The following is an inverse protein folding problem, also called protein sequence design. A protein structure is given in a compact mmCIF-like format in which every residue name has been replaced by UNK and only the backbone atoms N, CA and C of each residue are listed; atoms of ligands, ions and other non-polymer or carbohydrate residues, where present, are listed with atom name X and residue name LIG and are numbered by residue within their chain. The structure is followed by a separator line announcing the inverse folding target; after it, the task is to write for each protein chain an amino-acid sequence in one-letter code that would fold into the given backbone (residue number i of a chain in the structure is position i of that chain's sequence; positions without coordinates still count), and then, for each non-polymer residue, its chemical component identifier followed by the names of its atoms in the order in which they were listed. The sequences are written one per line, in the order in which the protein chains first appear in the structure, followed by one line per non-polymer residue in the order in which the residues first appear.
data_IF_301880956261
#
_entry.id   IF_301880956261
#
_cell.length_a   1.000
_cell.length_b   1.000
_cell.length_c   1.000
_cell.angle_alpha   90.00
_cell.angle_beta   90.00
_cell.angle_gamma   90.00
#
_symmetry.space_group_name_H-M   'P 1'
#
loop_
_entity.id
_entity.type
_entity.pdbx_description
1 polymer ?
#
# COMPACT_ATOMS: atom_id res chain seq x y z
N UNK A 1 6.05 7.84 -9.28
CA UNK A 1 7.50 9.03 -9.01
C UNK A 1 8.11 8.38 -8.26
N UNK A 2 7.77 7.03 -7.17
CA UNK A 2 8.76 6.04 -6.18
C UNK A 2 8.33 6.65 -4.96
N UNK A 3 7.98 7.29 -4.85
CA UNK A 3 7.71 8.16 -3.54
C UNK A 3 6.82 7.32 -2.54
N UNK A 4 7.39 6.99 -0.91
CA UNK A 4 7.08 6.59 -0.53
C UNK A 4 5.80 7.70 0.29
N UNK A 5 4.91 7.66 1.07
CA UNK A 5 3.94 8.00 2.13
C UNK A 5 4.37 7.96 3.24
N UNK A 6 4.67 9.04 4.37
CA UNK A 6 4.87 8.89 5.30
C UNK A 6 3.79 8.16 5.98
N UNK A 7 4.46 7.04 6.66
CA UNK A 7 3.52 6.05 7.86
C UNK A 7 3.01 6.49 8.74
N UNK A 8 1.44 6.24 8.52
CA UNK A 8 0.52 6.84 10.12
C UNK A 8 0.22 5.83 10.49
N UNK A 9 0.54 5.93 11.88
CA UNK A 9 0.20 4.55 12.97
C UNK A 9 -1.26 4.98 13.56
N UNK A 10 -1.74 3.98 13.60
CA UNK A 10 -3.42 3.73 14.45
C UNK A 10 -2.71 3.23 16.19
N UNK A 11 -3.88 3.63 17.05
CA UNK A 11 -3.81 2.61 18.11
C UNK A 11 -3.91 1.18 17.95
N UNK A 12 -3.15 0.37 19.02
CA UNK A 12 -3.25 -0.84 18.74
C UNK A 12 -4.48 -1.74 19.38
N UNK A 13 -5.54 -0.85 20.21
CA UNK A 13 -6.70 -0.70 20.14
C UNK A 13 -7.80 -0.86 19.39
N UNK A 14 -7.81 0.03 18.08
CA UNK A 14 -8.65 0.12 16.79
C UNK A 14 -8.95 -0.61 15.96
N UNK A 15 -10.11 -1.09 15.80
CA UNK A 15 -10.30 -1.95 15.17
C UNK A 15 -10.82 -1.42 13.47
N UNK A 16 -9.85 -1.01 12.64
CA UNK A 16 -10.11 -0.73 11.61
C UNK A 16 -11.38 -1.49 10.91
N UNK A 17 -12.56 -0.66 10.67
CA UNK A 17 -13.81 -0.29 10.06
C UNK A 17 -13.66 0.62 9.13
N UNK A 18 -15.52 0.28 7.96
CA UNK A 18 -15.17 1.13 7.01
C UNK A 18 -15.12 2.62 7.25
N UNK A 19 -15.76 2.75 8.03
CA UNK A 19 -16.05 4.71 8.63
C UNK A 19 -14.50 4.94 9.26
N UNK A 20 -13.40 4.63 10.02
CA UNK A 20 -12.17 4.59 10.55
C UNK A 20 -11.42 4.70 9.44
N UNK A 21 -11.77 3.83 7.95
CA UNK A 21 -10.70 3.21 6.89
C UNK A 21 -11.01 4.72 6.26
N UNK A 22 -12.33 5.02 5.70
CA UNK A 22 -12.46 5.96 5.48
C UNK A 22 -11.76 7.30 5.67
N UNK A 23 -12.11 7.66 7.04
CA UNK A 23 -11.94 8.92 7.77
C UNK A 23 -10.03 9.23 7.67
N UNK A 24 -9.34 7.51 7.77
CA UNK A 24 -8.00 8.23 7.86
C UNK A 24 -7.80 8.19 6.26
N UNK A 25 -8.32 7.41 5.46
CA UNK A 25 -8.18 8.13 4.18
C UNK A 25 -8.29 9.76 3.42
N UNK A 26 -9.61 10.43 4.43
CA UNK A 26 -9.83 11.67 3.98
C UNK A 26 -8.30 12.65 4.83
N UNK A 27 -8.08 11.70 6.08
CA UNK A 27 -6.75 12.87 7.24
C UNK A 27 -5.89 12.73 6.61
N UNK A 28 -5.24 11.57 6.29
CA UNK A 28 -3.58 11.05 6.19
C UNK A 28 -3.48 11.44 4.32
N UNK A 29 -4.41 10.83 3.20
CA UNK A 29 -4.34 10.90 1.90
C UNK A 29 -4.37 11.62 1.30
N UNK A 30 -6.06 12.21 1.88
CA UNK A 30 -6.20 13.86 0.98
C UNK A 30 -5.60 14.72 1.44
N UNK A 31 -5.66 15.37 2.57
CA UNK A 31 -5.99 16.41 3.48
C UNK A 31 -4.13 16.88 3.08
N UNK A 32 -3.29 15.70 3.06
CA UNK A 32 -1.87 16.22 3.09
C UNK A 32 -1.59 16.29 1.19
N UNK A 33 -2.57 16.03 0.58
CA UNK A 33 -2.05 16.52 -0.80
C UNK A 33 -1.57 15.75 -1.74
N UNK A 34 -1.31 14.59 -1.46
CA UNK A 34 -0.67 13.34 -1.95
C UNK A 34 -1.32 12.79 -3.36
N UNK A 35 -2.36 12.79 -2.90
CA UNK A 35 -3.07 12.31 -4.53
C UNK A 35 -3.38 13.45 -5.79
N UNK A 36 -3.49 15.23 -5.37
CA UNK A 36 -3.22 16.15 -6.26
C UNK A 36 -2.38 16.17 -7.78
N UNK A 37 -2.93 16.55 -8.68
CA UNK A 37 -2.38 16.47 -10.08
C UNK A 37 -2.00 14.97 -10.89
N UNK A 38 -1.93 14.05 -10.19
CA UNK A 38 -1.61 13.17 -10.64
C UNK A 38 -2.64 11.97 -11.16
N UNK A 39 -2.96 11.33 -12.18
CA UNK A 39 -3.71 10.00 -12.32
C UNK A 39 -3.13 8.90 -11.16
N UNK A 40 -4.29 8.35 -10.45
CA UNK A 40 -3.71 7.59 -9.89
C UNK A 40 -4.67 6.15 -10.08
N UNK A 41 -4.39 5.41 -9.44
CA UNK A 41 -5.10 4.01 -9.67
C UNK A 41 -4.27 3.00 -8.48
N UNK A 42 -5.36 3.24 -7.51
CA UNK A 42 -5.10 2.53 -6.26
C UNK A 42 -5.50 1.03 -6.25
N UNK A 43 -4.30 0.05 -5.54
CA UNK A 43 -4.41 -1.03 -5.62
C UNK A 43 -4.49 -1.91 -3.93
N UNK A 44 -5.36 -2.61 -3.63
CA UNK A 44 -5.95 -2.97 -2.47
C UNK A 44 -6.41 -4.52 -2.42
N UNK A 45 -5.54 -5.36 -1.68
CA UNK A 45 -5.81 -6.65 -1.23
C UNK A 45 -6.97 -6.93 -1.04
N UNK A 46 -7.92 -7.86 -1.79
CA UNK A 46 -8.97 -7.78 -1.77
C UNK A 46 -9.55 -8.82 -0.14
N UNK A 47 -8.32 -8.72 0.85
CA UNK A 47 -8.65 -10.35 1.55
C UNK A 47 -9.48 -9.89 2.92
N UNK A 48 -10.40 -8.94 3.35
CA UNK A 48 -11.07 -9.02 4.61
C UNK A 48 -11.98 -8.18 4.94
N UNK A 49 -11.60 -6.80 3.78
CA UNK A 49 -12.36 -5.33 4.56
C UNK A 49 -12.88 -4.36 3.49
N UNK A 50 -11.98 -4.69 1.92
CA UNK A 50 -11.59 -3.76 1.26
C UNK A 50 -13.61 -3.89 0.22
N UNK A 51 -13.85 -4.93 -0.07
CA UNK A 51 -15.02 -4.95 -0.65
C UNK A 51 -16.51 -3.82 -0.41
N UNK A 52 -16.81 -4.37 0.72
CA UNK A 52 -17.62 -3.59 1.08
C UNK A 52 -16.92 -1.65 1.25
N UNK A 53 -15.95 -1.50 1.72
CA UNK A 53 -15.24 -0.26 1.69
C UNK A 53 -15.30 0.42 0.89
N UNK A 54 -14.43 -0.90 -0.36
CA UNK A 54 -13.98 -0.28 -1.50
C UNK A 54 -15.61 1.16 -2.44
N UNK A 55 -16.69 0.69 -2.31
CA UNK A 55 -17.60 0.96 -3.18
C UNK A 55 -17.69 2.92 -2.89
N UNK A 56 -17.73 2.39 -1.31
CA UNK A 56 -17.86 4.26 -0.86
C UNK A 56 -16.73 4.58 -0.94
N UNK A 57 -15.40 4.12 -0.72
CA UNK A 57 -14.31 4.36 -1.34
C UNK A 57 -14.19 5.36 -2.26
N UNK A 58 -14.61 4.16 -4.11
CA UNK A 58 -14.38 4.88 -4.57
C UNK A 58 -14.96 5.27 -5.45
N UNK A 59 -16.50 5.60 -4.38
CA UNK A 59 -17.21 7.63 -4.67
C UNK A 59 -16.61 8.54 -4.11
N UNK A 60 -15.77 8.16 -3.11
CA UNK A 60 -15.41 9.50 -2.33
C UNK A 60 -13.84 9.88 -2.48
N UNK A 61 -12.77 8.49 -3.39
CA UNK A 61 -11.95 9.16 -4.35
C UNK A 61 -12.01 9.84 -5.76
N UNK A 62 -12.90 9.22 -6.16
CA UNK A 62 -13.79 9.84 -7.69
C UNK A 62 -14.20 11.18 -7.36
N UNK A 63 -14.81 11.55 -6.25
CA UNK A 63 -14.93 12.65 -5.97
C UNK A 63 -14.01 14.12 -5.42
N UNK A 64 -13.54 13.38 -4.56
CA UNK A 64 -11.91 14.04 -4.25
C UNK A 64 -11.12 14.48 -5.61
N UNK A 65 -10.71 13.26 -6.30
CA UNK A 65 -10.05 13.06 -7.35
C UNK A 65 -10.67 12.79 -8.99
N UNK A 66 -10.82 13.63 -9.91
CA UNK A 66 -11.64 13.62 -11.42
C UNK A 66 -10.80 12.90 -12.08
N UNK A 67 -9.45 12.38 -11.34
CA UNK A 67 -8.43 11.68 -12.33
C UNK A 67 -8.69 10.15 -12.15
N UNK A 68 -9.12 9.52 -10.65
CA UNK A 68 -9.43 8.51 -10.55
C UNK A 68 -9.85 7.48 -11.31
N UNK A 69 -9.17 6.37 -11.62
CA UNK A 69 -9.39 5.38 -12.47
C UNK A 69 -9.74 4.10 -11.40
N UNK A 70 -10.96 3.86 -11.36
CA UNK A 70 -10.89 2.45 -11.06
C UNK A 70 -10.46 1.41 -11.18
N UNK A 71 -9.73 0.30 -9.46
CA UNK A 71 -8.94 -0.48 -9.58
C UNK A 71 -9.01 -1.63 -10.68
N UNK A 72 -8.64 -2.21 -11.14
CA UNK A 72 -8.72 -3.52 -11.64
C UNK A 72 -9.02 -4.12 -10.54
N UNK A 73 -10.17 -5.10 -10.93
CA UNK A 73 -10.50 -6.33 -10.01
C UNK A 73 -9.53 -7.18 -9.87
N UNK A 74 -8.67 -7.26 -7.97
CA UNK A 74 -7.97 -8.16 -8.11
C UNK A 74 -7.66 -9.20 -7.64
N UNK A 75 -7.49 -9.81 -8.22
CA UNK A 75 -7.55 -11.46 -7.81
C UNK A 75 -7.05 -11.67 -6.46
N UNK A 76 -8.05 -12.67 -5.62
CA UNK A 76 -8.10 -12.81 -4.54
C UNK A 76 -6.37 -13.36 -3.86
N UNK A 77 -6.15 -13.40 -2.83
CA UNK A 77 -4.82 -14.17 -2.40
C UNK A 77 -3.73 -13.97 -2.91
N UNK A 78 -3.42 -12.88 -3.80
CA UNK A 78 -2.43 -12.88 -4.55
C UNK A 78 -1.21 -12.11 -4.28
N UNK A 79 -0.02 -12.02 -2.91
CA UNK A 79 0.53 -11.10 -2.41
C UNK A 79 2.00 -10.74 -3.60
N UNK A 80 2.29 -11.82 -4.68
CA UNK A 80 3.42 -11.66 -5.68
C UNK A 80 3.28 -10.30 -6.52
N UNK A 81 1.73 -9.82 -6.26
CA UNK A 81 0.91 -8.89 -7.17
C UNK A 81 0.91 -7.64 -6.42
N UNK A 82 1.66 -7.46 -5.23
CA UNK A 82 1.16 -6.42 -4.26
C UNK A 82 2.48 -5.95 -3.81
N UNK A 83 3.12 -4.80 -4.61
CA UNK A 83 3.98 -4.29 -4.55
C UNK A 83 4.66 -3.59 -2.86
N UNK A 84 3.60 -3.93 -2.16
CA UNK A 84 3.96 -3.77 -0.46
C UNK A 84 4.20 -5.07 0.04
N UNK A 85 3.70 -6.19 -0.08
CA UNK A 85 4.00 -6.97 0.20
C UNK A 85 4.94 -7.81 -0.17
N UNK A 86 5.63 -7.88 -1.89
CA UNK A 86 6.39 -8.27 -2.36
C UNK A 86 7.97 -7.78 -2.19
N UNK A 87 7.60 -6.47 -1.75
CA UNK A 87 8.95 -5.21 -1.59
C UNK A 87 8.95 -4.87 -0.60
N UNK A 88 7.58 -3.97 -0.37
CA UNK A 88 8.29 -3.07 0.81
C UNK A 88 8.15 -3.68 2.31
N UNK A 89 7.30 -4.60 2.85
CA UNK A 89 7.46 -5.19 4.20
C UNK A 89 8.62 -6.41 4.16
N UNK A 90 9.01 -6.38 3.14
CA UNK A 90 10.46 -7.43 3.03
C UNK A 90 11.45 -6.51 4.20
N UNK A 91 11.59 -5.48 2.95
CA UNK A 91 12.91 -4.15 2.95
C UNK A 91 12.56 -4.03 4.42
N UNK A 92 11.33 -3.41 4.59
CA UNK A 92 11.23 -3.06 6.04
C UNK A 92 11.81 -3.76 7.35
N UNK A 93 10.74 -5.12 6.85
CA UNK A 93 11.16 -6.43 8.22
C UNK A 93 12.86 -6.64 8.21
N UNK A 94 13.91 -6.96 7.52
CA UNK A 94 14.74 -6.91 7.39
C UNK A 94 15.57 -5.83 7.98
N UNK A 95 15.70 -4.69 7.70
CA UNK A 95 16.15 -3.61 8.39
C UNK A 95 15.81 -3.16 9.16
N UNK A 96 14.92 -3.04 9.34
CA UNK A 96 13.79 -2.99 10.83
C UNK A 96 14.05 -3.60 12.07
N UNK A 97 14.00 -5.04 11.93
CA UNK A 97 14.33 -6.07 12.53
C UNK A 97 15.85 -6.50 12.94
N UNK A 98 17.02 -5.59 12.45
CA UNK A 98 18.31 -6.10 12.21
C UNK A 98 18.78 -5.88 13.87
N UNK A 99 17.50 -4.98 14.70
CA UNK A 99 18.11 -4.50 15.68
C UNK A 99 17.04 -4.65 16.57
N UNK A 100 16.97 -5.23 18.01
CA UNK A 100 15.88 -5.18 18.68
C UNK A 100 15.33 -3.22 19.42
N UNK A 101 14.74 -3.02 19.80
CA UNK A 101 13.75 -2.26 19.64
C UNK A 101 13.23 -1.59 21.46
N UNK A 102 13.53 -0.93 22.16
CA UNK A 102 13.05 -1.09 23.56
C UNK A 102 12.06 -0.01 24.28
N UNK A 103 11.21 0.41 23.23
CA UNK A 103 9.65 0.72 22.84
C UNK A 103 9.12 0.66 21.75
N UNK A 104 7.87 0.55 21.29
CA UNK A 104 7.06 1.22 20.33
C UNK A 104 7.58 2.64 19.63
N UNK A 105 7.85 3.22 20.76
CA UNK A 105 8.40 4.71 19.81
C UNK A 105 9.61 4.70 19.21
N UNK A 106 10.09 3.56 19.38
CA UNK A 106 11.46 3.74 19.13
C UNK A 106 11.38 2.40 17.78
N UNK A 107 10.55 1.61 17.59
CA UNK A 107 9.80 0.88 16.29
C UNK A 107 9.04 1.60 15.21
N UNK A 108 8.46 2.38 15.61
CA UNK A 108 8.26 3.25 14.73
C UNK A 108 8.71 4.62 14.11
N UNK A 109 9.75 4.62 14.83
CA UNK A 109 10.76 5.53 14.89
C UNK A 109 11.65 4.73 13.55
N UNK A 110 12.38 3.59 13.66
CA UNK A 110 13.33 2.98 12.95
C UNK A 110 12.66 2.04 11.57
N UNK A 111 10.75 2.32 11.57
CA UNK A 111 10.05 1.99 10.57
C UNK A 111 10.34 3.55 9.62
N UNK A 112 10.24 4.59 10.20
CA UNK A 112 10.07 6.26 9.48
C UNK A 112 11.45 6.30 9.02
N UNK A 113 12.11 5.99 9.46
CA UNK A 113 13.36 6.06 9.18
C UNK A 113 14.15 5.38 8.32
N UNK A 114 13.59 3.88 8.00
CA UNK A 114 13.89 3.14 7.12
C UNK A 114 13.08 3.30 5.65
N UNK A 115 12.28 3.59 5.59
CA UNK A 115 11.15 4.23 5.00
C UNK A 115 11.68 5.07 3.65
N UNK A 116 12.42 6.06 4.76
CA UNK A 116 13.07 7.44 4.22
C UNK A 116 14.37 6.66 3.72
N UNK A 117 14.76 6.05 3.71
CA UNK A 117 16.05 5.34 3.19
C UNK A 117 15.89 4.18 2.13
N UNK A 118 14.62 3.82 1.92
CA UNK A 118 14.78 2.82 0.31
C UNK A 118 14.76 4.35 -0.54
N UNK A 119 16.32 3.75 -1.32
CA UNK A 119 16.27 4.53 -3.10
C UNK A 119 15.22 4.00 -3.53
N UNK A 120 14.48 5.80 -4.12
CA UNK A 120 13.32 5.78 -4.99
C UNK A 120 14.13 4.99 -6.32
N UNK A 121 14.87 4.54 -7.05
CA UNK A 121 14.90 3.39 -8.00
C UNK A 121 14.24 2.29 -7.58
N UNK A 122 14.90 1.97 -5.99
CA UNK A 122 14.37 0.76 -6.27
C UNK A 122 13.43 0.23 -5.99
N UNK A 123 12.26 1.15 -5.33
CA UNK A 123 10.66 1.17 -5.59
C UNK A 123 10.27 1.28 -6.66
N UNK A 124 10.67 2.39 -7.68
CA UNK A 124 10.44 1.89 -9.05
C UNK A 124 10.69 0.44 -9.63
N UNK A 125 12.18 0.06 -9.60
CA UNK A 125 12.08 -1.28 -10.29
C UNK A 125 11.34 -2.53 -9.52
N UNK A 126 11.22 -1.91 -8.64
CA UNK A 126 10.20 -3.00 -7.87
C UNK A 126 8.66 -3.06 -8.64
N UNK A 127 8.09 -1.49 -8.49
CA UNK A 127 6.43 -1.68 -9.48
C UNK A 127 7.12 -1.67 -11.27
N UNK A 128 7.71 -1.87 -11.46
CA UNK A 128 8.27 -1.86 -13.00
C UNK A 128 8.06 -3.91 -12.79
N UNK A 129 8.52 -4.21 -11.96
CA UNK A 129 8.19 -5.75 -11.93
C UNK A 129 6.99 -6.31 -12.41
N UNK A 130 6.36 -5.25 -11.38
CA UNK A 130 4.65 -5.97 -12.09
C UNK A 130 3.81 -6.37 -13.29
N UNK A 131 4.31 -5.67 -14.28
CA UNK A 131 4.02 -6.35 -15.57
C UNK A 131 4.63 -7.99 -16.04
N UNK A 132 5.91 -8.06 -15.36
CA UNK A 132 6.29 -9.32 -15.65
C UNK A 132 5.64 -10.66 -14.44
N UNK A 133 5.38 -9.94 -13.28
CA UNK A 133 4.61 -11.25 -12.01
C UNK A 133 3.18 -10.71 -12.96
N UNK A 134 2.28 -10.04 -13.49
CA UNK A 134 1.14 -10.34 -14.19
C UNK A 134 1.39 -11.22 -15.34
N UNK A 135 2.37 -11.65 -15.88
CA UNK A 135 2.66 -12.38 -17.02
C UNK A 135 3.09 -13.87 -16.50
N UNK A 136 3.39 -13.79 -15.24
CA UNK A 136 3.69 -15.06 -15.04
C UNK A 136 2.75 -15.58 -14.28
N UNK A 137 2.01 -15.27 -13.82
CA UNK A 137 0.68 -15.83 -13.18
C UNK A 137 -0.24 -15.92 -14.19
N UNK A 138 -0.55 -15.35 -15.44
CA UNK A 138 -1.10 -15.56 -16.65
C UNK A 138 -0.51 -17.02 -16.74
N UNK A 139 0.94 -17.10 -16.82
CA UNK A 139 1.30 -18.24 -17.65
C UNK A 139 1.01 -19.43 -16.22
N UNK A 140 1.32 -19.06 -15.80
CA UNK A 140 0.95 -19.82 -14.33
C UNK A 140 -0.74 -20.37 -14.50
N UNK A 141 -1.78 -19.69 -14.59
CA UNK A 141 -2.49 -20.37 -14.95
C UNK A 141 -3.73 -19.93 -13.56
N UNK A 142 -2.83 -18.59 -12.79
CA UNK A 142 -3.40 -18.24 -11.44
C UNK A 142 -2.63 -19.10 -10.28
N UNK A 143 -1.70 -19.78 -10.72
CA UNK A 143 -0.81 -20.72 -9.92
C UNK A 143 -0.11 -19.56 -8.67
N UNK A 144 0.56 -19.77 -8.14
CA UNK A 144 1.84 -19.18 -7.22
C UNK A 144 3.38 -19.32 -8.23
N UNK A 145 3.65 -17.96 -7.89
CA UNK A 145 4.86 -17.91 -8.80
C UNK A 145 6.55 -17.29 -8.29
N UNK A 146 7.31 -18.00 -8.10
CA UNK A 146 8.49 -17.43 -7.51
C UNK A 146 9.47 -16.63 -8.19
#
# INVERSE_FOLDING_TARGET
DGSIMPSHFVEASLKINTVEYVHILEEVVFSLGWMRGLVWTMWYSSRTLHHAMVQDHTDLVGQKNSQFREGLNWPCNNLNLNLLDYFLWGVLQERVNEHSHGSVDQFKASIIKNCKKIPVSDVVAAAQKFRASIKAVIEAKGGHIE
#
